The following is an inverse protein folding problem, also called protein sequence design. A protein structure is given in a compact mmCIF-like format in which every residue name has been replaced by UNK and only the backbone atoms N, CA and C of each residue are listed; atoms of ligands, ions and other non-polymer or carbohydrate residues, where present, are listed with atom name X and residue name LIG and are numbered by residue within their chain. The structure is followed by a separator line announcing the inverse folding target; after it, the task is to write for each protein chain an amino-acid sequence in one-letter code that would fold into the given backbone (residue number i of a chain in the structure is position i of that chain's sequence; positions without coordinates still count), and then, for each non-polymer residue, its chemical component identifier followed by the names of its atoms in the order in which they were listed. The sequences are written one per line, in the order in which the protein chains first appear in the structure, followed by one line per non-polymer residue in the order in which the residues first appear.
data_IF_825969398944
#
_entry.id   IF_825969398944
#
_cell.length_a   1.000
_cell.length_b   1.000
_cell.length_c   1.000
_cell.angle_alpha   90.00
_cell.angle_beta   90.00
_cell.angle_gamma   90.00
#
_symmetry.space_group_name_H-M   'P 1'
#
loop_
_entity.id
_entity.type
_entity.pdbx_description
1 polymer ?
#
# COMPACT_ATOMS: atom_id res chain seq x y z
N UNK A 1 32.73 -45.72 -34.96
CA UNK A 1 32.83 -44.34 -34.21
C UNK A 1 31.68 -43.46 -34.91
N UNK A 2 30.78 -43.29 -34.42
CA UNK A 2 30.21 -42.11 -34.84
C UNK A 2 28.54 -41.71 -33.65
N UNK A 3 29.14 -40.88 -32.85
CA UNK A 3 28.02 -40.42 -31.45
C UNK A 3 27.68 -39.53 -31.97
N UNK A 4 26.10 -39.74 -32.07
CA UNK A 4 24.98 -38.33 -32.73
C UNK A 4 24.87 -37.75 -31.60
N UNK A 5 25.06 -36.23 -31.66
CA UNK A 5 24.85 -35.51 -30.34
C UNK A 5 23.14 -35.01 -30.52
N UNK A 6 23.03 -35.22 -29.47
CA UNK A 6 21.25 -35.13 -29.42
C UNK A 6 20.90 -33.46 -28.37
N UNK A 7 21.02 -32.68 -29.50
CA UNK A 7 20.55 -31.42 -29.26
C UNK A 7 18.89 -31.58 -28.54
N UNK A 8 19.31 -31.45 -27.35
CA UNK A 8 17.93 -30.71 -26.26
C UNK A 8 17.62 -29.40 -26.45
N UNK A 9 16.86 -29.02 -27.55
CA UNK A 9 15.61 -28.02 -27.54
C UNK A 9 14.38 -27.56 -26.89
N UNK A 10 14.65 -29.01 -25.94
CA UNK A 10 13.40 -29.20 -25.19
C UNK A 10 13.60 -28.96 -23.93
N UNK A 11 14.56 -27.99 -23.40
CA UNK A 11 14.24 -27.29 -21.95
C UNK A 11 14.26 -25.07 -22.18
N UNK A 12 13.84 -24.31 -23.27
CA UNK A 12 13.93 -23.08 -23.30
C UNK A 12 12.28 -22.68 -22.98
N UNK A 13 11.56 -23.49 -23.29
CA UNK A 13 9.75 -23.15 -23.22
C UNK A 13 9.75 -23.88 -21.29
N UNK A 14 10.15 -24.32 -20.77
CA UNK A 14 9.90 -24.83 -19.58
C UNK A 14 10.22 -23.88 -18.28
N UNK A 15 11.13 -22.58 -18.72
CA UNK A 15 11.47 -21.67 -17.74
C UNK A 15 10.91 -20.22 -18.67
N UNK A 16 10.95 -20.31 -19.52
CA UNK A 16 9.69 -18.92 -20.05
C UNK A 16 8.46 -18.62 -19.65
N UNK A 17 7.77 -19.72 -20.00
CA UNK A 17 6.09 -19.85 -19.20
C UNK A 17 6.60 -19.32 -18.02
N UNK A 18 6.92 -20.16 -16.92
CA UNK A 18 6.52 -19.27 -15.54
C UNK A 18 7.48 -17.80 -15.25
N UNK A 19 8.13 -17.82 -15.88
CA UNK A 19 9.01 -16.06 -15.94
C UNK A 19 8.03 -15.31 -16.57
N UNK A 20 7.41 -15.24 -17.91
CA UNK A 20 6.32 -14.79 -18.33
C UNK A 20 5.15 -14.65 -17.38
N UNK A 21 4.65 -15.21 -16.56
CA UNK A 21 3.48 -15.51 -15.23
C UNK A 21 3.95 -14.91 -14.40
N UNK A 22 5.17 -15.32 -13.54
CA UNK A 22 5.56 -14.64 -13.00
C UNK A 22 5.69 -12.80 -12.70
N UNK A 23 5.85 -12.56 -14.07
CA UNK A 23 5.88 -10.96 -14.63
C UNK A 23 4.34 -10.82 -14.75
N UNK A 24 3.89 -11.26 -15.17
CA UNK A 24 2.71 -11.02 -15.38
C UNK A 24 1.70 -10.97 -13.73
N UNK A 25 2.14 -11.65 -12.68
CA UNK A 25 1.51 -11.35 -11.29
C UNK A 25 2.11 -10.13 -10.58
N UNK A 26 3.28 -10.27 -11.01
CA UNK A 26 4.18 -8.91 -10.16
C UNK A 26 3.51 -7.49 -10.58
N UNK A 27 3.35 -7.42 -11.99
CA UNK A 27 1.93 -6.61 -12.78
C UNK A 27 1.58 -6.10 -11.98
N UNK A 28 0.21 -7.31 -11.36
CA UNK A 28 -1.04 -6.80 -11.00
C UNK A 28 -1.32 -6.51 -10.15
N UNK A 29 0.50 -6.71 -8.88
CA UNK A 29 0.55 -6.44 -7.84
C UNK A 29 0.72 -4.77 -8.28
N UNK A 30 0.09 -3.78 -8.48
CA UNK A 30 -0.12 -2.29 -8.79
C UNK A 30 -0.41 -1.84 -7.22
N UNK A 31 0.14 -0.90 -6.69
CA UNK A 31 -0.10 0.07 -5.66
C UNK A 31 -1.35 0.76 -5.95
N UNK A 32 -2.16 0.94 -5.34
CA UNK A 32 -3.23 1.66 -5.66
C UNK A 32 -2.97 2.91 -4.47
N UNK A 33 -3.26 4.12 -5.26
CA UNK A 33 -2.85 5.62 -5.28
C UNK A 33 -4.05 6.03 -4.45
N UNK A 34 -4.46 6.10 -3.20
CA UNK A 34 -5.33 7.07 -2.76
C UNK A 34 -5.09 8.29 -1.93
N UNK A 35 -5.83 9.19 -2.46
CA UNK A 35 -5.78 10.81 -1.60
C UNK A 35 -6.50 11.11 -0.81
N UNK A 36 -6.96 11.76 0.33
CA UNK A 36 -7.80 12.34 0.82
C UNK A 36 -7.43 13.91 1.44
N UNK A 37 -8.57 14.53 1.61
CA UNK A 37 -8.01 16.31 1.45
C UNK A 37 -8.96 16.53 3.32
N UNK A 38 -8.31 16.97 4.20
CA UNK A 38 -8.90 17.28 5.25
C UNK A 38 -8.35 18.57 5.51
N UNK A 39 -9.35 19.12 6.44
CA UNK A 39 -8.93 20.43 7.19
C UNK A 39 -7.80 20.34 8.47
N UNK A 40 -6.68 21.25 8.50
CA UNK A 40 -5.99 21.33 9.74
C UNK A 40 -5.80 20.96 10.71
N UNK A 41 -7.32 21.32 10.96
CA UNK A 41 -7.61 21.92 12.13
C UNK A 41 -8.99 20.94 13.02
N UNK A 42 -8.76 19.29 12.01
CA UNK A 42 -9.60 18.11 12.77
C UNK A 42 -9.65 17.80 14.32
N UNK A 43 -10.60 17.60 15.10
CA UNK A 43 -10.01 17.09 16.07
C UNK A 43 -9.72 15.77 16.02
N UNK A 44 -9.33 15.12 17.57
CA UNK A 44 -8.63 13.95 17.39
C UNK A 44 -10.24 13.25 17.60
N UNK A 45 -10.43 11.87 16.83
CA UNK A 45 -11.09 10.93 16.11
C UNK A 45 -11.91 11.34 15.19
N UNK A 46 -11.88 12.71 14.39
CA UNK A 46 -12.40 12.82 13.75
C UNK A 46 -12.26 11.92 12.11
N UNK A 47 -13.46 11.71 11.51
CA UNK A 47 -12.93 10.54 10.29
C UNK A 47 -12.69 11.07 8.98
N UNK A 48 -11.64 10.30 8.70
CA UNK A 48 -11.19 11.33 7.66
C UNK A 48 -11.76 10.29 5.97
N UNK A 49 -12.16 9.29 6.28
CA UNK A 49 -12.43 8.29 5.00
C UNK A 49 -12.76 6.86 5.40
N UNK A 50 -13.05 6.53 4.14
CA UNK A 50 -13.53 4.78 3.99
C UNK A 50 -12.12 3.72 3.27
N UNK A 51 -10.84 4.00 4.44
CA UNK A 51 -9.78 3.00 3.63
C UNK A 51 -9.73 1.67 3.68
N UNK A 52 -10.33 1.45 4.11
CA UNK A 52 -10.84 -0.32 3.74
C UNK A 52 -11.20 -0.85 2.39
N UNK A 53 -12.67 0.13 1.90
CA UNK A 53 -13.15 0.13 1.18
C UNK A 53 -12.83 0.58 -0.15
N UNK A 54 -11.89 1.58 0.23
CA UNK A 54 -11.07 2.45 -0.70
C UNK A 54 -9.76 1.44 -1.51
N UNK A 55 -9.80 0.67 -0.54
CA UNK A 55 -8.41 -0.73 -1.09
C UNK A 55 -9.09 -1.47 -1.53
N UNK A 56 -10.66 -1.65 -1.56
CA UNK A 56 -11.27 -2.98 -2.19
C UNK A 56 -11.31 -4.04 -0.85
N UNK A 57 -10.88 -3.79 0.36
CA UNK A 57 -11.15 -4.70 1.32
C UNK A 57 -12.22 -4.86 2.01
N UNK A 58 -12.34 -5.85 2.71
CA UNK A 58 -13.65 -5.64 4.15
C UNK A 58 -12.93 -5.15 5.27
N UNK A 59 -13.85 -4.73 5.91
CA UNK A 59 -12.89 -4.26 7.52
C UNK A 59 -12.64 -6.01 8.17
N UNK A 60 -13.34 -6.67 7.65
CA UNK A 60 -12.99 -7.94 8.54
C UNK A 60 -11.44 -8.38 8.13
N UNK A 61 -11.16 -8.21 6.97
CA UNK A 61 -10.04 -8.76 6.57
C UNK A 61 -8.72 -7.98 7.13
N UNK A 62 -8.83 -6.38 7.15
CA UNK A 62 -7.83 -6.08 7.92
C UNK A 62 -7.29 -6.67 8.83
N UNK A 63 -7.91 -7.54 9.93
CA UNK A 63 -6.76 -7.61 11.04
C UNK A 63 -6.23 -8.74 10.62
N UNK A 64 -6.68 -9.76 9.92
CA UNK A 64 -5.85 -10.88 8.77
C UNK A 64 -5.43 -10.36 7.96
N UNK A 65 -5.30 -9.48 7.78
CA UNK A 65 -4.09 -8.71 6.45
C UNK A 65 -2.85 -8.30 7.05
N UNK A 66 -2.97 -8.20 8.74
CA UNK A 66 -2.30 -7.12 9.73
C UNK A 66 -2.05 -6.22 8.89
N UNK A 67 -2.94 -4.83 8.57
CA UNK A 67 -3.03 -3.30 8.06
C UNK A 67 -2.37 -2.41 9.01
N UNK A 68 -1.15 -1.82 8.57
CA UNK A 68 -0.31 -1.13 8.84
C UNK A 68 -0.31 -0.08 8.61
N UNK A 69 -0.46 1.37 9.05
CA UNK A 69 0.61 2.42 8.76
C UNK A 69 1.35 2.70 8.54
N UNK A 70 2.60 3.28 7.79
CA UNK A 70 3.53 3.12 7.23
C UNK A 70 3.75 4.77 7.14
N UNK A 71 4.49 5.45 7.25
CA UNK A 71 4.92 6.55 7.01
C UNK A 71 6.43 7.11 6.79
N UNK A 72 7.42 7.69 5.95
CA UNK A 72 8.52 7.90 5.86
C UNK A 72 9.40 8.60 7.12
N UNK A 73 8.50 9.65 7.83
CA UNK A 73 8.26 10.39 8.53
C UNK A 73 7.50 9.94 10.30
N UNK A 74 8.69 9.76 11.31
CA UNK A 74 7.94 8.70 11.64
C UNK A 74 6.85 9.62 12.86
N UNK A 75 7.23 10.67 12.77
CA UNK A 75 6.29 11.62 13.34
C UNK A 75 4.45 11.79 12.73
N UNK A 76 4.67 11.80 11.38
CA UNK A 76 3.63 11.50 10.31
C UNK A 76 2.41 10.16 11.06
N UNK A 77 3.05 9.62 11.25
CA UNK A 77 2.78 8.05 12.01
C UNK A 77 1.57 8.44 12.87
N UNK A 78 1.60 9.31 13.92
CA UNK A 78 1.12 9.45 15.09
C UNK A 78 -0.27 10.40 14.33
N UNK A 79 -1.02 10.64 13.67
CA UNK A 79 -1.42 11.22 13.33
C UNK A 79 -3.32 10.60 12.91
N UNK A 80 -3.02 9.78 11.99
CA UNK A 80 -4.00 9.34 11.40
C UNK A 80 -3.55 7.76 11.92
N UNK A 81 -5.07 6.82 12.25
CA UNK A 81 -5.08 5.84 12.90
C UNK A 81 -6.40 5.19 11.85
N UNK A 82 -6.18 3.48 11.58
CA UNK A 82 -7.25 2.68 11.17
C UNK A 82 -7.95 1.93 12.11
N UNK A 83 -8.99 2.23 12.07
CA UNK A 83 -9.86 1.36 13.14
C UNK A 83 -10.02 0.00 12.52
N UNK A 84 -9.99 -0.92 13.20
CA UNK A 84 -10.29 -2.37 12.97
C UNK A 84 -11.39 -2.83 12.53
N UNK A 85 -12.48 -2.11 13.34
CA UNK A 85 -14.21 -2.93 13.44
C UNK A 85 -14.67 -2.55 12.03
N UNK A 86 -14.20 -0.70 11.57
CA UNK A 86 -15.23 -0.38 10.67
C UNK A 86 -14.08 -0.03 9.38
N UNK A 87 -13.04 -0.06 9.53
CA UNK A 87 -11.75 -0.25 8.49
C UNK A 87 -11.60 1.15 8.19
N UNK A 88 -12.14 2.06 8.79
CA UNK A 88 -12.19 3.85 8.50
C UNK A 88 -11.05 4.32 9.12
N UNK A 89 -10.68 5.58 8.43
CA UNK A 89 -9.03 6.39 8.75
C UNK A 89 -9.93 7.27 9.72
N UNK A 90 -9.34 7.52 11.09
CA UNK A 90 -9.13 8.84 11.42
C UNK A 90 -8.26 9.67 11.97
N UNK A 91 -8.20 10.22 12.16
CA UNK A 91 -7.87 11.41 12.95
C UNK A 91 -6.86 11.04 14.25
N UNK A 92 -6.31 10.78 14.77
CA UNK A 92 -5.43 9.96 16.21
C UNK A 92 -4.64 11.48 17.03
N UNK A 93 -3.98 11.93 16.05
CA UNK A 93 -3.77 13.34 16.93
C UNK A 93 -3.96 14.72 15.82
N UNK A 94 -4.24 15.82 16.49
CA UNK A 94 -4.68 17.59 16.03
C UNK A 94 -3.41 17.54 15.02
N UNK A 95 -3.87 17.69 13.80
CA UNK A 95 -2.34 18.17 12.69
C UNK A 95 -2.14 19.38 12.95
N UNK A 96 -0.56 19.89 13.18
CA UNK A 96 -0.39 21.25 12.70
C UNK A 96 0.65 21.25 12.15
N UNK A 97 0.34 22.24 10.92
CA UNK A 97 1.09 22.33 9.76
C UNK A 97 2.16 23.22 9.77
N UNK A 98 2.80 23.46 10.85
CA UNK A 98 3.80 23.65 11.09
C UNK A 98 4.81 22.84 12.08
N UNK A 99 3.90 21.72 12.69
CA UNK A 99 4.68 20.52 12.89
C UNK A 99 5.30 19.59 11.71
N UNK A 100 4.47 19.14 10.74
CA UNK A 100 4.50 18.74 9.57
C UNK A 100 5.15 19.25 8.89
N UNK A 101 5.24 20.70 8.15
CA UNK A 101 6.08 21.55 6.84
C UNK A 101 7.39 22.24 7.67
N UNK A 102 7.14 22.83 8.89
CA UNK A 102 7.52 23.94 9.19
C UNK A 102 6.95 25.19 9.13
N UNK A 103 7.98 26.32 8.35
CA UNK A 103 7.66 27.39 8.24
C UNK A 103 7.08 28.13 6.82
N UNK A 104 7.08 26.53 6.17
CA UNK A 104 6.97 26.36 4.55
C UNK A 104 5.32 26.75 4.32
N UNK A 105 5.00 27.33 3.10
CA UNK A 105 3.69 27.56 3.01
C UNK A 105 3.16 26.59 2.66
N UNK A 106 3.08 25.29 1.85
CA UNK A 106 2.70 24.33 1.70
C UNK A 106 3.57 22.79 1.86
N UNK A 107 3.03 21.91 2.42
CA UNK A 107 3.44 20.86 2.04
C UNK A 107 4.06 19.78 0.67
N UNK A 108 5.21 18.99 0.13
CA UNK A 108 4.87 18.18 -1.14
C UNK A 108 5.44 17.12 -0.53
#
# INVERSE_FOLDING_TARGET
MAGGKRRSALAVGRVLVPALLLVWCCRAAAAERLRYSIAEELGRGSLVGPLARDLGLSPAELPSRKLRLMSAVKKQLKYFGVSEESGELYVSERLDREELCGEAASCS
#
